data_IF_535676511070
#
_entry.id   IF_535676511070
#
_cell.length_a   1.000
_cell.length_b   1.000
_cell.length_c   1.000
_cell.angle_alpha   90.00
_cell.angle_beta   90.00
_cell.angle_gamma   90.00
#
_symmetry.space_group_name_H-M   'P 1'
#
loop_
_entity.id
_entity.type
_entity.pdbx_description
1 polymer ?
#
# COMPACT_ATOMS: atom_id res chain seq x y z
N UNK A 1 -10.09 12.63 15.37
CA UNK A 1 -9.48 13.73 14.52
C UNK A 1 -10.57 13.57 13.01
N UNK A 2 -10.94 14.63 12.94
CA UNK A 2 -11.95 15.27 11.47
C UNK A 2 -10.50 15.53 10.76
N UNK A 3 -11.03 14.52 9.78
CA UNK A 3 -9.72 14.51 8.70
C UNK A 3 -10.17 15.89 7.82
N UNK A 4 -8.80 16.80 7.40
CA UNK A 4 -8.81 17.98 6.81
C UNK A 4 -8.92 17.58 5.60
N UNK A 5 -9.89 18.99 5.62
CA UNK A 5 -10.38 19.39 3.99
C UNK A 5 -9.33 19.43 3.39
N UNK A 6 -9.53 19.09 2.14
CA UNK A 6 -8.45 19.11 1.15
C UNK A 6 -7.97 20.41 0.91
N UNK A 7 -8.28 21.48 0.76
CA UNK A 7 -8.00 22.44 0.43
C UNK A 7 -7.05 22.91 1.97
N UNK A 8 -7.29 23.08 3.17
CA UNK A 8 -6.31 23.17 4.12
C UNK A 8 -5.13 22.01 4.02
N UNK A 9 -4.87 20.82 3.32
CA UNK A 9 -4.03 19.76 3.20
C UNK A 9 -3.15 20.13 2.30
N UNK A 10 -3.55 20.72 1.54
CA UNK A 10 -3.00 21.34 0.08
C UNK A 10 -2.29 22.20 0.47
N UNK A 11 -3.19 23.22 1.46
CA UNK A 11 -1.90 24.50 1.46
C UNK A 11 -1.08 24.23 2.59
N UNK A 12 -1.09 23.30 3.75
CA UNK A 12 -0.05 22.81 4.38
C UNK A 12 0.48 22.17 3.64
N UNK A 13 0.85 21.33 2.68
CA UNK A 13 1.72 20.78 1.88
C UNK A 13 2.54 22.08 0.99
N UNK A 14 1.86 22.70 0.41
CA UNK A 14 2.73 23.67 0.23
C UNK A 14 3.59 24.13 0.65
N UNK A 15 2.88 24.63 1.72
CA UNK A 15 3.97 25.13 2.78
C UNK A 15 4.97 24.29 3.37
N UNK A 16 4.96 23.09 3.62
CA UNK A 16 5.99 22.44 3.88
C UNK A 16 6.83 22.17 3.03
N UNK A 17 6.57 21.88 1.61
CA UNK A 17 7.27 21.82 0.26
C UNK A 17 8.35 22.98 0.32
N UNK A 18 7.81 24.16 0.22
CA UNK A 18 8.45 25.15 0.19
C UNK A 18 9.50 25.45 1.58
N UNK A 19 9.44 25.17 2.63
CA UNK A 19 10.54 24.85 3.56
C UNK A 19 11.48 23.75 3.55
N UNK A 20 11.05 22.64 2.84
CA UNK A 20 11.76 21.48 2.24
C UNK A 20 12.69 21.75 1.50
N UNK A 21 12.48 22.68 0.55
CA UNK A 21 13.25 23.00 -0.44
C UNK A 21 14.23 24.01 -0.17
N UNK A 22 14.07 25.00 1.08
CA UNK A 22 15.18 26.02 1.65
C UNK A 22 15.51 25.48 2.84
N UNK A 23 15.56 23.76 3.01
CA UNK A 23 15.93 23.67 3.89
C UNK A 23 17.77 23.16 3.95
N UNK A 24 17.98 23.39 2.64
CA UNK A 24 19.63 23.35 2.14
C UNK A 24 20.16 21.54 3.00
N UNK A 25 19.03 20.65 3.03
CA UNK A 25 19.61 19.43 2.95
C UNK A 25 18.75 18.73 1.77
N UNK A 26 20.59 18.63 1.04
CA UNK A 26 19.77 17.33 -0.47
C UNK A 26 19.11 16.35 -0.12
N UNK A 27 18.92 15.29 0.75
CA UNK A 27 18.07 14.37 0.89
C UNK A 27 16.60 14.93 1.13
N UNK A 28 16.18 16.29 1.46
CA UNK A 28 14.53 16.90 1.94
C UNK A 28 14.45 17.61 0.84
N UNK A 29 15.21 17.93 0.19
CA UNK A 29 15.10 18.98 -1.22
C UNK A 29 14.51 17.47 -2.22
N UNK A 30 15.51 16.66 -2.42
CA UNK A 30 15.00 15.46 -3.36
C UNK A 30 13.58 14.71 -3.12
N UNK A 31 12.96 14.51 -1.67
CA UNK A 31 11.74 14.07 -0.87
C UNK A 31 11.04 15.29 -1.26
N UNK A 32 11.42 16.21 -1.26
CA UNK A 32 10.22 17.39 -1.66
C UNK A 32 9.82 17.51 -3.50
N UNK A 33 10.56 17.15 -3.98
CA UNK A 33 10.86 17.01 -5.56
C UNK A 33 10.19 15.62 -6.13
N UNK A 34 10.37 14.87 -5.14
CA UNK A 34 9.49 13.49 -5.46
C UNK A 34 8.13 14.08 -4.97
N UNK A 35 7.61 14.47 -3.85
CA UNK A 35 6.55 14.46 -3.71
C UNK A 35 5.54 15.55 -4.78
N UNK A 36 6.07 16.90 -5.28
CA UNK A 36 5.73 18.00 -6.09
C UNK A 36 5.77 16.88 -7.73
N UNK A 37 6.43 16.00 -7.75
CA UNK A 37 6.06 15.02 -9.04
C UNK A 37 4.59 14.23 -9.31
N UNK A 38 4.24 13.80 -7.47
CA UNK A 38 3.48 13.00 -7.14
C UNK A 38 2.58 13.60 -7.06
N UNK A 39 2.29 14.92 -6.75
CA UNK A 39 1.50 15.97 -6.39
C UNK A 39 -0.02 15.50 -5.92
N UNK A 40 -0.69 15.18 -7.27
CA UNK A 40 -1.78 14.59 -7.38
C UNK A 40 -2.39 13.23 -6.90
N UNK A 41 -1.52 12.18 -6.61
CA UNK A 41 -1.59 11.16 -5.96
C UNK A 41 -1.57 11.77 -4.27
N UNK A 42 -0.99 12.33 -4.12
CA UNK A 42 -0.57 13.05 -2.74
C UNK A 42 -1.94 13.72 -2.10
N UNK A 43 -2.65 14.68 -3.06
CA UNK A 43 -3.47 15.05 -2.79
C UNK A 43 -4.84 13.86 -2.66
N UNK A 44 -4.82 13.12 -3.42
CA UNK A 44 -5.66 11.65 -3.30
C UNK A 44 -5.72 10.87 -2.28
N UNK A 45 -4.69 10.58 -1.58
CA UNK A 45 -4.75 10.21 -0.26
C UNK A 45 -5.93 10.82 0.78
N UNK A 46 -6.33 12.37 0.78
CA UNK A 46 -7.26 13.06 1.74
C UNK A 46 -8.61 11.76 1.85
N UNK A 47 -8.87 11.21 0.59
CA UNK A 47 -10.24 11.48 -0.12
C UNK A 47 -9.92 10.00 0.43
N UNK A 48 -8.91 9.29 -0.24
CA UNK A 48 -8.80 7.40 -0.09
C UNK A 48 -8.43 6.94 1.13
N UNK A 49 -7.91 7.74 1.72
CA UNK A 49 -6.94 7.42 3.27
C UNK A 49 -6.06 6.04 3.01
N UNK A 50 -6.12 5.47 1.74
CA UNK A 50 -5.52 4.18 1.45
C UNK A 50 -3.26 4.31 2.16
N UNK A 51 -3.52 3.70 3.33
CA UNK A 51 -2.51 3.59 3.84
C UNK A 51 -1.33 2.78 3.50
N UNK A 52 -0.03 2.83 3.81
CA UNK A 52 0.67 1.67 3.29
C UNK A 52 0.57 0.39 4.20
N UNK A 53 0.10 0.73 5.00
CA UNK A 53 -0.66 -0.72 6.10
C UNK A 53 -1.51 -1.16 5.43
N UNK A 54 -2.12 -1.33 4.34
CA UNK A 54 -3.15 -2.19 3.87
C UNK A 54 -2.25 -3.16 2.33
N UNK A 55 -1.48 -2.35 2.29
CA UNK A 55 -0.53 -2.79 0.79
C UNK A 55 0.89 -4.04 1.82
N UNK A 56 0.90 -3.30 2.58
CA UNK A 56 2.42 -4.33 3.72
C UNK A 56 1.49 -5.51 3.84
N UNK A 57 0.22 -5.48 4.44
CA UNK A 57 -0.77 -6.45 4.32
C UNK A 57 -0.68 -7.47 3.65
N UNK A 58 -1.07 -6.84 2.18
CA UNK A 58 -1.44 -7.45 0.94
C UNK A 58 0.21 -8.26 0.62
N UNK A 59 1.24 -7.70 1.00
CA UNK A 59 3.12 -8.12 0.91
C UNK A 59 3.00 -9.13 1.54
N UNK A 60 2.56 -9.16 2.99
CA UNK A 60 2.91 -9.95 3.81
C UNK A 60 1.95 -11.48 2.88
N UNK A 61 0.94 -11.42 3.12
CA UNK A 61 -0.11 -12.40 2.53
C UNK A 61 0.78 -13.14 0.89
N UNK A 62 1.11 -12.56 0.27
CA UNK A 62 1.67 -12.45 -1.20
C UNK A 62 2.78 -13.27 -0.68
N UNK A 63 4.00 -12.36 0.20
CA UNK A 63 5.11 -13.47 0.64
C UNK A 63 5.02 -14.39 1.36
N UNK A 64 4.13 -14.63 2.47
CA UNK A 64 3.41 -16.45 2.65
C UNK A 64 3.27 -16.95 1.73
N UNK A 65 2.14 -16.66 0.41
CA UNK A 65 2.29 -17.49 -0.79
C UNK A 65 3.22 -18.12 -1.30
N UNK A 66 4.48 -17.12 -1.08
CA UNK A 66 5.71 -17.05 -2.08
C UNK A 66 6.09 -18.43 -1.08
N UNK A 67 6.66 -17.85 -0.30
CA UNK A 67 6.91 -19.07 0.85
C UNK A 67 6.55 -20.44 0.22
N UNK A 68 5.29 -20.67 0.23
CA UNK A 68 4.39 -22.09 0.45
C UNK A 68 4.72 -22.32 -0.55
N UNK A 69 5.07 -21.81 -1.94
CA UNK A 69 4.96 -22.27 -3.28
C UNK A 69 6.45 -22.30 -3.56
N UNK A 70 7.43 -22.58 -2.62
CA UNK A 70 9.07 -22.65 -2.78
C UNK A 70 8.85 -23.77 -3.70
N UNK A 71 10.26 -24.06 -4.56
CA UNK A 71 10.34 -25.25 -5.03
C UNK A 71 9.42 -25.83 -6.40
N UNK A 72 7.90 -25.21 -6.65
CA UNK A 72 7.05 -25.05 -7.38
C UNK A 72 7.31 -24.35 -8.58
N UNK A 73 7.07 -24.69 -9.93
CA UNK A 73 6.81 -24.02 -10.88
C UNK A 73 6.03 -22.42 -10.74
N UNK A 74 6.49 -21.40 -11.56
CA UNK A 74 5.90 -20.44 -11.07
C UNK A 74 4.32 -19.92 -11.12
N UNK A 75 3.57 -20.93 -12.52
CA UNK A 75 2.29 -21.30 -12.06
C UNK A 75 1.77 -20.98 -10.67
N UNK A 76 2.11 -22.04 -9.88
CA UNK A 76 1.65 -22.54 -9.04
C UNK A 76 1.58 -21.43 -7.78
N UNK A 77 2.94 -20.81 -7.60
CA UNK A 77 2.65 -19.19 -6.87
C UNK A 77 1.36 -18.22 -7.26
N UNK A 78 0.77 -17.81 -8.32
CA UNK A 78 -0.51 -17.35 -8.81
C UNK A 78 -1.58 -18.21 -8.09
N UNK A 79 -1.70 -19.84 -8.16
CA UNK A 79 -2.32 -20.39 -7.65
C UNK A 79 -2.78 -20.36 -6.39
N UNK A 80 -1.54 -20.47 -5.74
CA UNK A 80 -1.51 -20.38 -4.10
C UNK A 80 -1.74 -18.84 -3.74
N UNK A 81 -1.34 -18.33 -4.27
CA UNK A 81 -2.33 -16.21 -4.09
C UNK A 81 -3.40 -16.37 -4.06
N UNK A 82 -4.08 -17.06 -5.13
CA UNK A 82 -5.03 -16.86 -5.34
C UNK A 82 -6.21 -17.90 -4.14
N UNK A 83 -5.69 -18.94 -3.96
CA UNK A 83 -6.23 -19.84 -2.43
C UNK A 83 -6.09 -19.04 -1.21
N UNK A 84 -5.34 -18.00 -0.92
CA UNK A 84 -4.76 -17.55 0.04
C UNK A 84 -5.70 -16.18 0.11
N UNK A 85 -5.73 -15.92 -0.77
CA UNK A 85 -6.76 -13.88 -0.62
C UNK A 85 -8.38 -14.41 -1.12
N UNK A 86 -8.58 -15.84 -2.12
CA UNK A 86 -9.56 -15.38 -2.71
C UNK A 86 -11.34 -15.53 -1.64
N UNK A 87 -10.54 -15.84 -0.11
CA UNK A 87 -11.93 -16.56 0.50
C UNK A 87 -12.78 -17.49 0.08
N UNK A 88 -12.34 -18.31 -0.10
CA UNK A 88 -12.54 -19.45 -0.85
C UNK A 88 -13.57 -20.26 0.00
N UNK A 89 -14.78 -20.75 -0.27
CA UNK A 89 -15.71 -21.72 1.20
C UNK A 89 -14.97 -23.15 0.20
N UNK A 90 -14.69 -23.84 0.97
CA UNK A 90 -14.20 -25.63 0.57
C UNK A 90 -14.84 -26.45 1.59
N UNK A 91 -16.31 -25.58 2.00
CA UNK A 91 -16.89 -26.53 3.18
C UNK A 91 -17.62 -27.35 2.35
N UNK A 92 -18.29 -26.42 1.32
CA UNK A 92 -19.16 -27.86 0.19
C UNK A 92 -17.90 -28.79 -0.78
N UNK A 93 -17.08 -28.76 -0.27
CA UNK A 93 -15.93 -29.32 -1.35
C UNK A 93 -15.52 -30.82 -0.39
N UNK A 94 -15.28 -30.28 0.68
CA UNK A 94 -14.44 -31.48 1.78
C UNK A 94 -15.27 -30.74 2.82
N UNK A 95 -15.79 -32.44 3.48
CA UNK A 95 -17.09 -32.07 4.49
C UNK A 95 -15.72 -32.30 6.32
N UNK A 96 -14.56 -32.43 6.08
CA UNK A 96 -13.82 -33.08 7.13
C UNK A 96 -12.72 -31.33 7.56
N UNK A 97 -12.94 -30.81 6.81
CA UNK A 97 -11.70 -29.14 7.41
C UNK A 97 -12.05 -28.91 9.13
N UNK A 98 -11.30 -29.05 9.28
CA UNK A 98 -10.61 -28.64 10.76
C UNK A 98 -10.70 -27.58 11.20
N UNK A 99 -12.28 -27.10 12.15
CA UNK A 99 -12.11 -25.54 12.44
C UNK A 99 -11.44 -24.71 13.50
#
# INVERSE_FOLDING_TARGET
YSSPDLFSFEQALKRWYFWATHSQLSPMIKVAKTIKKHWNGVLRWVDSKINNGILEGLNSVLQAAKRKARGYKVKHFKTMAFLLTGKLDFTAQNPYLPT
#
